data_IF_718454208291
#
_entry.id   IF_718454208291
#
_cell.length_a   1.000
_cell.length_b   1.000
_cell.length_c   1.000
_cell.angle_alpha   90.00
_cell.angle_beta   90.00
_cell.angle_gamma   90.00
#
_symmetry.space_group_name_H-M   'P 1'
#
loop_
_entity.id
_entity.type
_entity.pdbx_description
1 polymer ?
#
# COMPACT_ATOMS: atom_id res chain seq x y z
N UNK A 1 19.53 -31.29 3.11
CA UNK A 1 20.89 -30.47 3.48
C UNK A 1 21.51 -29.73 2.06
N UNK A 2 21.52 -28.78 2.22
CA UNK A 2 21.60 -27.38 1.82
C UNK A 2 20.47 -26.35 1.53
N UNK A 3 20.39 -25.75 2.41
CA UNK A 3 21.32 -24.51 3.57
C UNK A 3 21.93 -23.78 2.50
N UNK A 4 21.40 -22.59 1.72
CA UNK A 4 22.14 -21.38 1.65
C UNK A 4 21.21 -20.10 1.39
N UNK A 5 20.70 -19.24 2.13
CA UNK A 5 21.53 -17.71 1.73
C UNK A 5 21.33 -16.89 3.18
N UNK A 6 22.16 -17.24 3.99
CA UNK A 6 22.94 -15.94 4.86
C UNK A 6 22.58 -14.61 3.58
N UNK A 7 22.10 -13.84 4.66
CA UNK A 7 22.50 -12.61 4.15
C UNK A 7 22.97 -11.66 5.36
N UNK A 8 24.88 -11.73 5.68
CA UNK A 8 25.48 -10.55 6.28
C UNK A 8 25.10 -9.47 5.47
N UNK A 9 25.78 -8.48 6.69
CA UNK A 9 26.35 -8.36 7.67
C UNK A 9 26.53 -6.44 8.31
N UNK A 10 25.75 -6.33 9.26
CA UNK A 10 26.06 -5.08 9.98
C UNK A 10 26.92 -3.69 9.04
N UNK A 11 26.24 -2.26 9.20
CA UNK A 11 26.17 -1.18 9.26
C UNK A 11 25.38 -0.62 10.08
N UNK A 12 26.35 0.23 11.14
CA UNK A 12 25.59 1.37 12.00
C UNK A 12 24.67 1.93 11.36
N UNK A 13 23.16 1.88 10.73
CA UNK A 13 22.29 3.05 10.79
C UNK A 13 20.93 2.19 10.52
N UNK A 14 20.22 2.79 11.38
CA UNK A 14 19.02 2.55 11.43
C UNK A 14 18.22 2.31 10.12
N UNK A 15 18.58 1.15 9.93
CA UNK A 15 17.35 0.21 8.78
C UNK A 15 16.90 -0.10 8.92
N UNK A 16 15.97 0.70 8.46
CA UNK A 16 14.04 0.04 8.15
C UNK A 16 14.34 -0.93 7.30
N UNK A 17 13.84 -1.82 7.73
CA UNK A 17 13.57 -3.41 6.57
C UNK A 17 13.03 -2.79 5.49
N UNK A 18 12.57 -3.38 4.13
CA UNK A 18 12.29 -3.11 3.23
C UNK A 18 10.76 -3.30 3.29
N UNK A 19 10.20 -4.08 4.20
CA UNK A 19 9.16 -4.70 4.61
C UNK A 19 8.69 -4.14 6.05
N UNK A 20 7.74 -3.50 6.46
CA UNK A 20 7.65 -2.86 7.66
C UNK A 20 6.62 -3.59 8.84
N UNK A 21 6.54 -4.57 7.65
CA UNK A 21 4.97 -5.62 8.68
C UNK A 21 5.78 -6.43 9.23
N UNK A 22 7.18 -6.62 9.40
CA UNK A 22 8.13 -7.74 9.96
C UNK A 22 8.32 -7.12 11.08
N UNK A 23 8.24 -5.64 11.35
CA UNK A 23 8.85 -4.83 13.12
C UNK A 23 7.32 -4.58 13.45
N UNK A 24 6.13 -4.16 12.75
CA UNK A 24 5.05 -3.84 13.54
C UNK A 24 3.66 -4.34 13.32
N UNK A 25 3.98 -5.54 12.45
CA UNK A 25 2.76 -6.50 12.30
C UNK A 25 1.99 -5.92 10.93
N UNK A 26 1.29 -6.98 9.90
CA UNK A 26 0.82 -6.91 9.18
C UNK A 26 -0.74 -6.08 9.42
N UNK A 27 -1.78 -6.50 10.54
CA UNK A 27 -2.63 -5.94 10.78
C UNK A 27 -2.54 -4.34 11.56
N UNK A 28 -1.04 -4.08 11.85
CA UNK A 28 -0.83 -3.00 12.76
C UNK A 28 -0.70 -1.98 11.67
N UNK A 29 0.18 -2.70 10.48
CA UNK A 29 0.70 -1.84 9.56
C UNK A 29 -0.98 -0.92 8.78
N UNK A 30 -1.48 -2.14 8.07
CA UNK A 30 -2.96 -1.56 7.39
C UNK A 30 -3.50 -0.70 8.26
N UNK A 31 -3.97 -0.83 10.19
CA UNK A 31 -4.78 0.20 11.04
C UNK A 31 -3.92 1.58 10.51
N UNK A 32 -2.30 1.82 10.53
CA UNK A 32 -1.79 3.04 10.57
C UNK A 32 -1.94 3.41 8.86
N UNK A 33 -2.00 3.15 8.00
CA UNK A 33 -2.39 3.15 6.83
C UNK A 33 -3.49 3.83 6.87
N UNK A 34 -4.52 3.32 7.17
CA UNK A 34 -5.85 3.64 6.71
C UNK A 34 -6.27 5.00 7.96
N UNK A 35 -5.31 4.98 8.81
CA UNK A 35 -5.71 6.29 9.61
C UNK A 35 -5.28 7.45 9.24
N UNK A 36 -4.19 7.17 8.61
CA UNK A 36 -2.97 8.12 7.80
C UNK A 36 -3.75 8.36 6.84
N UNK A 37 -4.66 7.79 6.21
CA UNK A 37 -5.01 8.38 4.48
C UNK A 37 -6.54 9.01 5.30
N UNK A 38 -7.13 8.07 6.29
CA UNK A 38 -8.22 9.10 6.32
C UNK A 38 -8.16 10.71 6.92
N UNK A 39 -7.08 10.91 7.57
CA UNK A 39 -6.12 12.35 7.79
C UNK A 39 -6.31 12.68 6.57
N UNK A 40 -5.43 12.05 5.23
CA UNK A 40 -4.94 12.86 4.22
C UNK A 40 -6.65 13.45 3.35
N UNK A 41 -7.47 12.64 3.43
CA UNK A 41 -8.65 12.73 2.61
C UNK A 41 -9.32 13.86 3.66
N UNK A 42 -9.06 13.93 4.75
CA UNK A 42 -9.76 15.01 5.18
C UNK A 42 -9.85 16.15 5.30
N UNK A 43 -8.43 16.83 5.03
CA UNK A 43 -7.47 17.50 4.41
C UNK A 43 -7.71 18.01 3.34
N UNK A 44 -8.10 17.54 2.43
CA UNK A 44 -7.77 17.26 0.88
C UNK A 44 -9.53 17.95 0.64
N UNK A 45 -10.47 17.28 1.36
CA UNK A 45 -12.10 17.80 1.52
C UNK A 45 -12.14 18.93 2.16
N UNK A 46 -11.32 19.33 3.09
CA UNK A 46 -11.45 20.83 3.23
C UNK A 46 -11.31 21.78 2.37
N UNK A 47 -10.22 21.62 1.62
CA UNK A 47 -9.26 22.36 0.41
C UNK A 47 -10.03 22.32 -1.47
N UNK A 48 -10.66 21.18 -1.19
CA UNK A 48 -11.01 21.13 -2.40
C UNK A 48 -12.92 21.87 -2.99
N UNK A 49 -13.54 21.73 -1.80
CA UNK A 49 -14.47 22.30 -1.60
C UNK A 49 -15.64 20.75 -2.39
N UNK A 50 -16.14 19.78 -1.42
CA UNK A 50 -17.65 19.06 -2.04
C UNK A 50 -17.93 19.36 -3.29
N UNK A 51 -16.97 18.40 -4.09
CA UNK A 51 -17.53 18.06 -5.46
C UNK A 51 -16.53 17.40 -6.48
N UNK A 52 -16.24 16.45 -5.51
CA UNK A 52 -15.48 15.23 -6.59
C UNK A 52 -15.59 13.93 -5.75
N UNK A 53 -16.98 13.63 -5.61
CA UNK A 53 -16.96 11.93 -4.59
C UNK A 53 -16.66 10.44 -5.67
N UNK A 54 -16.87 10.63 -6.93
CA UNK A 54 -17.27 8.95 -7.15
C UNK A 54 -15.98 8.96 -8.03
N UNK A 55 -15.08 9.64 -8.12
CA UNK A 55 -13.70 9.31 -9.07
C UNK A 55 -12.76 9.35 -7.79
N UNK A 56 -13.06 10.29 -7.01
CA UNK A 56 -12.30 10.01 -5.12
C UNK A 56 -12.40 8.84 -4.54
N UNK A 57 -13.11 8.59 -4.61
CA UNK A 57 -13.33 7.25 -4.23
C UNK A 57 -12.48 5.94 -4.35
N UNK A 58 -12.67 5.76 -5.74
CA UNK A 58 -11.82 5.06 -6.54
C UNK A 58 -10.13 5.57 -6.31
N UNK A 59 -10.02 6.41 -6.14
CA UNK A 59 -8.74 7.07 -6.20
C UNK A 59 -8.52 6.84 -4.33
N UNK A 60 -9.01 6.88 -3.38
CA UNK A 60 -8.63 6.68 -2.09
C UNK A 60 -8.52 5.55 -1.88
N UNK A 61 -8.92 4.42 -2.17
CA UNK A 61 -9.24 2.94 -1.96
C UNK A 61 -7.86 2.76 -2.98
N UNK A 62 -7.29 3.44 -3.47
CA UNK A 62 -6.15 2.76 -4.56
C UNK A 62 -4.78 3.53 -3.95
N UNK A 63 -4.95 4.29 -3.44
CA UNK A 63 -3.53 5.31 -2.87
C UNK A 63 -3.12 3.91 -1.24
N UNK A 64 -4.36 4.26 -0.82
CA UNK A 64 -4.26 3.37 0.65
C UNK A 64 -3.66 1.99 0.35
N UNK A 65 -3.75 1.24 -0.49
CA UNK A 65 -3.66 -0.05 -1.14
C UNK A 65 -2.06 0.45 -1.56
N UNK A 66 -2.01 0.97 -2.71
CA UNK A 66 -0.57 1.13 -2.56
C UNK A 66 0.44 2.01 -1.66
N UNK A 67 0.15 2.19 -0.49
CA UNK A 67 0.77 2.73 0.65
C UNK A 67 0.92 1.48 1.62
N UNK A 68 -0.30 0.64 1.80
CA UNK A 68 0.23 -0.46 2.34
C UNK A 68 1.47 -1.50 1.54
N UNK A 69 1.41 -1.72 -0.27
CA UNK A 69 2.03 -1.93 -0.62
C UNK A 69 3.71 -2.06 -0.54
N UNK A 70 3.89 -0.25 -0.73
CA UNK A 70 4.98 0.06 -0.56
C UNK A 70 5.48 0.04 0.80
N UNK A 71 4.72 0.01 2.15
CA UNK A 71 5.23 -0.20 3.26
C UNK A 71 5.97 -1.82 3.55
N UNK A 72 5.23 -2.73 2.66
CA UNK A 72 5.50 -3.60 2.42
C UNK A 72 6.84 -4.27 1.73
N UNK A 73 7.19 -3.36 0.53
CA UNK A 73 8.33 -4.05 -0.49
C UNK A 73 7.59 -4.05 -1.93
N UNK A 74 6.32 -4.12 -1.56
CA UNK A 74 5.50 -4.56 -3.17
C UNK A 74 5.26 -3.49 -3.57
N UNK A 75 6.05 -3.84 -4.68
CA UNK A 75 6.08 -2.50 -6.01
C UNK A 75 5.65 -2.36 -7.51
N UNK A 76 5.82 -4.09 -7.63
CA UNK A 76 5.44 -4.19 -8.87
C UNK A 76 3.82 -4.08 -9.15
N UNK A 77 3.02 -3.64 -10.27
CA UNK A 77 1.94 -3.53 -10.37
C UNK A 77 1.21 -5.05 -11.15
N UNK A 78 2.20 -5.71 -11.02
CA UNK A 78 1.91 -7.41 -11.18
C UNK A 78 1.66 -7.84 -10.30
N UNK A 79 3.13 -7.66 -9.53
CA UNK A 79 2.91 -8.72 -8.02
C UNK A 79 2.08 -7.64 -6.58
N UNK A 80 1.18 -6.66 -7.27
CA UNK A 80 0.09 -5.76 -6.38
C UNK A 80 -0.94 -6.85 -6.72
N UNK A 81 -1.21 -7.13 -8.23
CA UNK A 81 -2.42 -7.66 -8.48
C UNK A 81 -2.55 -9.43 -8.09
N UNK A 82 -1.16 -10.06 -7.97
CA UNK A 82 -1.17 -11.33 -7.34
C UNK A 82 -1.04 -10.93 -5.91
N UNK A 83 -0.81 -10.09 -5.21
CA UNK A 83 -0.72 -10.13 -3.60
C UNK A 83 -2.32 -10.44 -3.49
N UNK A 84 -3.37 -9.77 -4.33
CA UNK A 84 -5.16 -9.94 -4.38
C UNK A 84 -5.38 -11.42 -4.05
N UNK A 85 -4.82 -12.83 -4.75
CA UNK A 85 -5.02 -13.99 -4.46
C UNK A 85 -4.08 -14.40 -3.02
N UNK A 86 -3.09 -13.46 -2.70
CA UNK A 86 -2.04 -14.67 -1.61
C UNK A 86 -1.99 -13.72 -0.19
N UNK A 87 -2.55 -12.13 -0.24
CA UNK A 87 -2.20 -12.10 0.73
C UNK A 87 -3.55 -11.30 1.53
N UNK A 88 -3.52 -11.85 3.02
CA UNK A 88 -5.54 -11.34 3.62
C UNK A 88 -5.62 -9.71 3.27
N UNK A 89 -4.25 -8.80 3.70
CA UNK A 89 -4.44 -7.42 3.86
C UNK A 89 -4.73 -6.95 2.73
N UNK A 90 -4.15 -7.30 1.36
CA UNK A 90 -4.24 -6.59 0.33
C UNK A 90 -5.98 -6.64 0.10
N UNK A 91 -6.05 -8.27 0.28
CA UNK A 91 -7.87 -8.33 0.05
C UNK A 91 -8.55 -7.25 0.97
N UNK A 92 -8.13 -7.21 2.20
CA UNK A 92 -9.09 -6.10 2.75
C UNK A 92 -8.96 -5.12 2.61
N UNK A 93 -7.75 -4.34 2.27
CA UNK A 93 -7.84 -3.36 1.76
C UNK A 93 -8.65 -2.64 0.44
N UNK A 94 -8.75 -3.57 -0.77
CA UNK A 94 -9.58 -3.98 -1.87
C UNK A 94 -10.85 -3.54 -1.30
N UNK A 95 -11.18 -4.30 0.02
CA UNK A 95 -12.82 -4.11 0.47
C UNK A 95 -13.75 -4.60 -0.88
N UNK A 96 -13.58 -5.63 -1.71
CA UNK A 96 -14.15 -6.60 -2.78
C UNK A 96 -14.24 -5.56 -4.08
N UNK A 97 -13.50 -4.20 -4.51
CA UNK A 97 -12.69 -3.87 -5.77
C UNK A 97 -11.71 -4.32 -6.10
N UNK A 98 -11.04 -5.16 -7.23
CA UNK A 98 -9.85 -5.94 -7.08
C UNK A 98 -9.58 -4.82 -8.38
N UNK A 99 -8.65 -3.90 -8.65
CA UNK A 99 -8.13 -3.20 -9.46
C UNK A 99 -7.56 -4.08 -10.31
N UNK A 100 -7.69 -3.95 -11.78
CA UNK A 100 -6.53 -4.39 -12.58
C UNK A 100 -5.59 -3.83 -12.42
N UNK A 101 -4.19 -4.41 -13.02
CA UNK A 101 -3.02 -3.81 -13.43
C UNK A 101 -2.87 -2.67 -14.24
N UNK A 102 -4.08 -2.68 -14.93
CA UNK A 102 -3.92 -1.15 -15.80
C UNK A 102 -4.80 -0.31 -14.77
N UNK A 103 -5.57 -0.42 -13.69
CA UNK A 103 -5.65 0.84 -13.29
C UNK A 103 -4.49 1.20 -12.30
N UNK A 104 -4.35 0.07 -11.58
CA UNK A 104 -2.91 0.31 -10.81
C UNK A 104 -1.57 1.22 -11.74
N UNK A 105 -1.51 1.08 -12.95
CA UNK A 105 -0.49 1.87 -13.83
C UNK A 105 -0.91 3.40 -14.56
N UNK A 106 -2.51 2.92 -14.25
CA UNK A 106 -2.73 4.68 -14.35
C UNK A 106 -3.25 5.62 -13.10
N UNK A 107 -3.51 5.06 -12.32
CA UNK A 107 -3.37 5.97 -11.11
C UNK A 107 -2.11 6.71 -10.74
N UNK A 108 -0.68 5.68 -10.83
CA UNK A 108 0.13 5.92 -10.64
C UNK A 108 0.79 6.95 -11.95
N UNK A 109 0.51 6.96 -13.03
CA UNK A 109 0.71 8.35 -13.79
C UNK A 109 -0.22 9.77 -13.82
N UNK A 110 -1.44 9.31 -12.96
CA UNK A 110 -1.89 10.42 -12.65
C UNK A 110 -1.29 11.46 -11.52
N UNK A 111 -0.73 10.49 -10.52
CA UNK A 111 -0.39 10.84 -9.57
C UNK A 111 1.33 11.51 -9.25
N UNK A 112 1.69 11.36 -10.58
CA UNK A 112 3.19 11.83 -10.83
C UNK A 112 3.28 13.36 -10.66
#
# INVERSE_FOLDING_TARGET
MTSTSQINSAGKGRFLPDDLSLYIGKKTLVKLVLEAMEEVNARNAEREGRESHSVAFQSAMMLTLLAYCYATGVYGSVDIQLGMQHDQMIRYLCAGDYPDICVIRSVRRFHR
#
